data_IF_987322526497
#
_entry.id   IF_987322526497
#
_cell.length_a   1.000
_cell.length_b   1.000
_cell.length_c   1.000
_cell.angle_alpha   90.00
_cell.angle_beta   90.00
_cell.angle_gamma   90.00
#
_symmetry.space_group_name_H-M   'P 1'
#
loop_
_entity.id
_entity.type
_entity.pdbx_description
1 polymer ?
#
# COMPACT_ATOMS: atom_id res chain seq x y z
N UNK A 1 -10.38 15.37 -8.90
CA UNK A 1 -9.62 14.31 -7.84
C UNK A 1 -8.97 15.24 -6.51
N UNK A 2 -8.30 16.60 -6.87
CA UNK A 2 -7.62 16.82 -5.59
C UNK A 2 -8.47 17.90 -4.87
N UNK A 3 -9.95 18.53 -5.26
CA UNK A 3 -10.74 19.28 -4.92
C UNK A 3 -11.57 18.51 -4.02
N UNK A 4 -12.27 17.02 -4.81
CA UNK A 4 -12.88 16.38 -4.18
C UNK A 4 -12.71 15.57 -2.85
N UNK A 5 -11.44 15.12 -2.31
CA UNK A 5 -11.32 14.63 -1.24
C UNK A 5 -11.08 15.75 -0.27
N UNK A 6 -10.28 17.09 -0.03
CA UNK A 6 -10.55 18.08 0.97
C UNK A 6 -12.21 18.73 1.00
N UNK A 7 -12.66 18.41 -0.09
CA UNK A 7 -14.29 19.14 -0.12
C UNK A 7 -15.56 17.81 0.87
N UNK A 8 -14.96 16.47 0.44
CA UNK A 8 -15.77 15.70 1.74
C UNK A 8 -15.01 15.40 3.27
N UNK A 9 -13.96 16.17 2.80
CA UNK A 9 -13.41 16.46 4.88
C UNK A 9 -13.87 17.31 5.07
N UNK A 10 -14.11 18.68 4.88
CA UNK A 10 -14.45 19.53 5.04
C UNK A 10 -16.58 19.24 5.15
N UNK A 11 -16.55 18.62 4.01
CA UNK A 11 -18.48 18.35 4.05
C UNK A 11 -18.63 17.50 5.65
N UNK A 12 -17.46 16.77 5.72
CA UNK A 12 -17.73 15.95 7.45
C UNK A 12 -18.07 16.59 8.42
N UNK A 13 -16.75 17.75 8.49
CA UNK A 13 -16.32 18.55 9.24
C UNK A 13 -17.21 19.23 9.72
N UNK A 14 -17.86 19.88 8.60
CA UNK A 14 -18.76 21.10 8.67
C UNK A 14 -20.23 20.62 9.08
N UNK A 15 -20.26 19.36 9.11
CA UNK A 15 -21.73 18.55 9.37
C UNK A 15 -21.70 18.47 11.26
N UNK A 16 -20.21 17.56 11.34
CA UNK A 16 -19.80 17.29 12.34
C UNK A 16 -20.02 18.76 13.93
N UNK A 17 -19.44 19.62 13.05
CA UNK A 17 -19.48 21.26 14.25
C UNK A 17 -20.61 22.08 13.94
N UNK A 18 -21.54 21.60 13.06
CA UNK A 18 -22.99 21.96 12.92
C UNK A 18 -23.72 21.38 13.75
N UNK A 19 -23.78 20.50 14.08
CA UNK A 19 -24.22 19.14 14.73
C UNK A 19 -23.90 19.22 16.16
N UNK A 20 -22.16 20.00 16.45
CA UNK A 20 -22.06 20.07 17.78
C UNK A 20 -22.24 21.46 18.31
N UNK A 21 -22.48 22.87 17.45
CA UNK A 21 -22.90 24.01 17.56
C UNK A 21 -24.60 24.05 18.02
N UNK A 22 -25.30 23.09 17.23
CA UNK A 22 -26.85 22.78 17.89
C UNK A 22 -26.78 22.23 19.24
N UNK A 23 -25.94 21.42 19.29
CA UNK A 23 -26.39 20.69 20.80
C UNK A 23 -25.71 21.34 21.90
N UNK A 24 -24.58 22.15 21.68
CA UNK A 24 -24.20 22.47 22.89
C UNK A 24 -25.05 23.86 23.22
N UNK A 25 -25.99 24.43 22.15
CA UNK A 25 -26.47 25.67 22.34
C UNK A 25 -27.77 25.34 22.62
N UNK A 26 -28.11 24.57 22.51
CA UNK A 26 -29.63 23.74 23.09
C UNK A 26 -29.42 23.54 24.25
N UNK A 27 -28.24 22.23 24.71
CA UNK A 27 -28.34 21.94 25.97
C UNK A 27 -27.31 23.29 26.95
N UNK A 28 -27.09 23.98 26.61
CA UNK A 28 -26.78 25.14 27.48
C UNK A 28 -28.04 26.01 27.51
N UNK A 29 -28.61 26.63 26.95
CA UNK A 29 -29.87 27.52 27.08
C UNK A 29 -30.57 26.04 27.63
N UNK A 30 -31.13 24.89 27.42
CA UNK A 30 -31.90 24.00 28.65
C UNK A 30 -31.84 23.86 30.05
N UNK A 31 -30.06 23.69 30.22
CA UNK A 31 -29.54 24.28 31.58
C UNK A 31 -29.79 25.13 32.59
N UNK A 32 -30.06 26.60 31.80
CA UNK A 32 -30.03 27.22 32.35
C UNK A 32 -31.43 27.61 32.62
N UNK A 33 -32.31 27.13 32.06
CA UNK A 33 -33.72 27.15 32.40
C UNK A 33 -34.27 26.33 33.55
N UNK A 34 -33.58 25.02 32.87
CA UNK A 34 -33.99 24.31 34.82
C UNK A 34 -33.46 24.77 35.79
N UNK A 35 -31.96 25.25 35.71
CA UNK A 35 -31.47 26.26 37.17
C UNK A 35 -32.29 27.60 37.69
N UNK A 36 -32.88 28.23 36.45
CA UNK A 36 -33.87 29.53 36.95
C UNK A 36 -35.00 28.69 37.55
N UNK A 37 -35.77 27.94 36.88
CA UNK A 37 -37.01 27.15 37.31
C UNK A 37 -36.71 26.49 39.05
N UNK A 38 -35.49 25.75 38.94
CA UNK A 38 -35.50 25.79 40.30
C UNK A 38 -35.31 26.65 41.15
N UNK A 39 -34.35 27.93 41.07
CA UNK A 39 -34.19 28.83 41.85
C UNK A 39 -35.34 29.58 42.20
N UNK A 40 -36.44 30.07 41.05
CA UNK A 40 -37.72 30.79 41.49
C UNK A 40 -38.52 30.09 41.96
N UNK A 41 -39.02 28.96 41.82
CA UNK A 41 -39.82 27.85 42.85
C UNK A 41 -39.02 27.79 44.00
N UNK A 42 -37.75 27.27 44.41
CA UNK A 42 -37.62 27.20 45.29
C UNK A 42 -37.53 28.75 46.46
N UNK A 43 -37.49 30.04 45.60
CA UNK A 43 -38.22 31.24 46.17
C UNK A 43 -39.10 31.22 46.41
N UNK A 44 -40.03 30.96 45.58
CA UNK A 44 -41.64 31.15 46.23
C UNK A 44 -42.16 30.03 46.92
N UNK A 45 -41.52 28.72 47.02
CA UNK A 45 -42.12 28.25 48.29
C UNK A 45 -41.57 28.29 49.17
N UNK A 46 -40.47 29.07 49.64
CA UNK A 46 -40.19 29.55 50.82
C UNK A 46 -40.47 30.66 51.30
N UNK A 47 -41.10 31.50 50.73
CA UNK A 47 -42.40 32.69 50.36
C UNK A 47 -43.74 32.38 51.10
N UNK A 48 -43.71 31.08 50.62
CA UNK A 48 -45.27 30.55 50.65
C UNK A 48 -45.17 29.98 51.98
N UNK A 49 -44.17 29.00 52.50
CA UNK A 49 -43.99 28.87 53.90
C UNK A 49 -44.09 29.48 54.84
N UNK A 50 -43.43 30.26 54.70
CA UNK A 50 -43.38 31.89 55.73
C UNK A 50 -44.68 32.43 55.58
N UNK A 51 -45.55 32.49 54.85
CA UNK A 51 -46.87 33.28 55.03
C UNK A 51 -47.83 31.94 55.28
N UNK A 52 -47.77 31.35 55.45
CA UNK A 52 -48.59 29.79 55.26
C UNK A 52 -48.43 29.72 57.53
N UNK A 53 -47.57 30.21 57.91
CA UNK A 53 -47.27 30.67 59.57
C UNK A 53 -48.38 31.60 59.73
N UNK A 54 -48.71 32.34 59.32
CA UNK A 54 -49.90 33.60 59.49
C UNK A 54 -51.36 32.86 60.26
N UNK A 55 -51.53 33.25 60.99
CA UNK A 55 -53.00 33.09 61.77
C UNK A 55 -54.58 33.06 61.08
N UNK A 56 -54.27 34.56 60.16
CA UNK A 56 -54.97 35.07 59.49
C UNK A 56 -54.36 36.25 58.13
N UNK A 57 -54.93 35.12 56.94
CA UNK A 57 -54.25 36.03 55.97
C UNK A 57 -54.91 36.97 55.56
N UNK A 58 -54.56 38.43 55.96
CA UNK A 58 -55.25 39.67 55.51
C UNK A 58 -53.83 40.63 55.12
N UNK A 59 -53.98 41.89 54.47
CA UNK A 59 -53.42 42.62 53.94
C UNK A 59 -51.82 42.90 54.87
N UNK A 60 -52.40 43.23 56.19
CA UNK A 60 -51.14 43.67 57.24
C UNK A 60 -50.36 42.75 57.40
N UNK A 61 -50.74 41.55 57.71
CA UNK A 61 -50.52 40.49 58.51
C UNK A 61 -48.79 40.11 57.17
N UNK A 62 -49.60 39.81 56.08
CA UNK A 62 -48.87 39.65 55.06
C UNK A 62 -47.61 40.57 54.50
N UNK A 63 -47.97 42.08 54.62
CA UNK A 63 -47.60 43.04 54.35
C UNK A 63 -45.85 42.80 55.13
N UNK A 64 -46.09 43.03 56.50
CA UNK A 64 -45.33 42.10 57.54
C UNK A 64 -44.21 41.16 57.74
N UNK A 65 -44.83 39.89 57.06
CA UNK A 65 -44.24 38.57 57.15
C UNK A 65 -43.19 38.77 55.85
N UNK A 66 -43.83 39.71 54.49
CA UNK A 66 -42.67 40.24 53.05
C UNK A 66 -41.82 41.01 53.68
N UNK A 67 -42.22 41.89 54.11
CA UNK A 67 -41.23 43.04 54.68
C UNK A 67 -39.76 42.32 55.43
N UNK A 68 -39.67 41.36 55.84
CA UNK A 68 -38.95 40.49 56.13
C UNK A 68 -38.24 39.59 55.21
N UNK A 69 -38.25 39.66 53.80
CA UNK A 69 -38.26 38.92 53.11
C UNK A 69 -37.50 39.50 52.04
N UNK A 70 -36.98 40.83 52.16
CA UNK A 70 -36.26 41.56 51.07
C UNK A 70 -34.71 40.99 50.47
N UNK A 71 -34.08 39.67 51.29
CA UNK A 71 -33.10 39.08 50.82
C UNK A 71 -33.64 38.06 49.28
N UNK A 72 -34.90 37.99 48.78
CA UNK A 72 -35.21 37.24 47.66
C UNK A 72 -35.32 38.32 46.62
N UNK A 73 -34.83 38.81 46.21
CA UNK A 73 -34.50 40.05 45.04
C UNK A 73 -35.21 39.74 43.65
N UNK A 74 -36.53 39.56 43.94
CA UNK A 74 -37.64 39.46 42.96
C UNK A 74 -38.21 40.52 42.49
N UNK A 75 -38.37 41.09 40.94
CA UNK A 75 -38.62 42.14 40.62
C UNK A 75 -40.43 42.29 40.83
N UNK A 76 -40.91 41.57 40.90
CA UNK A 76 -42.71 41.86 41.57
C UNK A 76 -42.49 40.23 42.33
N UNK A 77 -43.32 40.46 43.52
CA UNK A 77 -44.06 39.41 43.83
C UNK A 77 -45.24 39.94 44.23
N UNK A 78 -46.22 38.73 44.32
CA UNK A 78 -47.71 39.03 44.53
C UNK A 78 -47.67 38.08 45.63
N UNK A 79 -48.75 38.55 46.47
CA UNK A 79 -49.50 37.34 47.44
C UNK A 79 -51.19 36.93 47.35
N UNK A 80 -51.82 36.24 46.75
CA UNK A 80 -52.72 36.63 46.88
C UNK A 80 -53.87 35.57 47.78
N UNK A 81 -55.03 35.77 48.05
CA UNK A 81 -55.99 34.97 48.82
C UNK A 81 -56.86 34.02 47.90
N UNK A 82 -57.38 32.79 48.49
CA UNK A 82 -58.14 31.84 48.35
C UNK A 82 -58.83 32.21 47.13
N UNK A 83 -59.59 33.22 46.88
CA UNK A 83 -60.60 34.11 45.89
C UNK A 83 -59.53 34.63 44.36
N UNK A 84 -58.54 34.34 44.95
CA UNK A 84 -57.02 35.62 43.45
C UNK A 84 -57.36 36.78 43.92
N UNK A 85 -57.63 36.82 45.05
CA UNK A 85 -57.83 38.20 45.20
C UNK A 85 -56.16 39.02 46.12
N UNK A 86 -55.77 40.16 45.80
CA UNK A 86 -54.38 40.27 45.96
C UNK A 86 -54.20 40.77 47.25
N UNK A 87 -53.57 40.15 47.96
CA UNK A 87 -53.04 40.78 49.32
C UNK A 87 -52.08 41.76 49.36
N UNK A 88 -51.34 41.30 48.94
CA UNK A 88 -50.33 42.27 48.59
C UNK A 88 -49.32 42.01 47.34
N UNK A 89 -49.17 43.81 46.52
CA UNK A 89 -48.16 43.78 45.76
C UNK A 89 -46.57 44.31 45.83
N UNK A 90 -45.97 43.63 45.63
CA UNK A 90 -44.11 44.57 45.87
C UNK A 90 -43.99 45.72 44.53
N UNK A 91 -45.08 45.75 43.87
CA UNK A 91 -44.82 46.93 42.61
C UNK A 91 -45.78 47.82 42.99
N UNK A 92 -45.03 48.85 43.39
CA UNK A 92 -45.78 50.08 44.15
C UNK A 92 -46.77 51.32 43.08
N UNK A 93 -46.01 51.15 41.83
CA UNK A 93 -46.43 52.17 40.82
C UNK A 93 -47.28 51.74 39.84
N UNK A 94 -47.49 50.67 39.84
CA UNK A 94 -48.95 49.70 39.09
C UNK A 94 -49.20 48.47 40.14
N UNK A 95 -49.71 48.79 41.52
CA UNK A 95 -50.49 47.60 42.38
C UNK A 95 -51.64 47.30 42.36
N UNK A 96 -51.50 46.19 41.90
CA UNK A 96 -52.52 45.09 42.03
C UNK A 96 -53.70 44.84 43.35
N UNK A 97 -53.03 45.66 44.20
CA UNK A 97 -53.50 45.36 45.75
C UNK A 97 -55.02 45.47 45.79
N UNK A 98 -56.05 44.60 46.32
CA UNK A 98 -57.45 44.77 46.47
C UNK A 98 -57.87 44.01 44.97
N UNK A 99 -57.53 43.88 43.79
CA UNK A 99 -57.60 43.20 42.79
C UNK A 99 -57.26 42.06 42.27
N UNK A 100 -58.80 41.31 41.61
CA UNK A 100 -58.52 40.02 41.25
C UNK A 100 -57.36 39.46 40.18
N UNK A 101 -56.47 38.44 40.60
CA UNK A 101 -55.66 38.59 39.49
C UNK A 101 -55.58 36.78 39.00
N UNK A 102 -55.81 37.20 37.31
CA UNK A 102 -55.82 35.78 36.58
C UNK A 102 -54.86 35.42 35.63
N UNK A 103 -53.85 35.30 36.50
CA UNK A 103 -52.67 35.07 35.70
C UNK A 103 -52.31 33.84 35.74
N UNK A 104 -51.82 33.42 34.12
CA UNK A 104 -52.32 31.45 34.16
C UNK A 104 -51.43 30.98 35.21
N UNK A 105 -50.31 31.51 35.54
CA UNK A 105 -49.39 30.57 36.67
C UNK A 105 -50.28 30.49 38.32
N UNK A 106 -50.76 31.72 38.69
CA UNK A 106 -51.54 31.83 39.66
C UNK A 106 -52.46 30.50 39.91
N UNK A 107 -53.44 31.12 38.63
CA UNK A 107 -54.44 29.90 38.17
C UNK A 107 -54.33 28.69 38.79
N UNK A 108 -53.00 28.09 37.71
CA UNK A 108 -52.93 26.99 37.95
C UNK A 108 -51.96 26.68 39.04
N UNK A 109 -51.79 27.34 39.89
CA UNK A 109 -50.82 26.71 41.24
C UNK A 109 -52.41 26.91 42.41
N UNK A 110 -53.07 27.86 42.05
CA UNK A 110 -54.88 27.37 42.95
C UNK A 110 -55.53 26.14 42.28
N UNK A 111 -55.42 25.92 40.97
CA UNK A 111 -56.29 24.53 40.72
C UNK A 111 -55.33 23.37 41.16
N UNK A 112 -54.39 23.51 41.45
CA UNK A 112 -53.86 22.06 41.55
C UNK A 112 -53.71 21.66 42.90
N UNK A 113 -53.41 20.30 43.11
CA UNK A 113 -52.96 19.37 43.79
C UNK A 113 -52.04 20.29 45.19
N UNK A 114 -52.75 20.38 46.55
CA UNK A 114 -51.19 20.94 47.31
C UNK A 114 -49.79 20.39 47.01
N UNK A 115 -48.94 21.48 46.62
CA UNK A 115 -47.71 21.22 46.06
C UNK A 115 -47.51 21.11 44.91
N UNK A 116 -48.41 21.71 44.20
CA UNK A 116 -48.22 22.01 42.41
C UNK A 116 -47.71 23.47 42.27
N UNK A 117 -46.73 23.35 42.28
CA UNK A 117 -45.75 24.99 41.65
C UNK A 117 -45.47 24.70 39.93
N UNK A 118 -45.89 26.26 39.84
CA UNK A 118 -45.84 26.80 38.31
C UNK A 118 -44.55 27.18 38.07
N UNK A 119 -43.91 26.74 36.63
CA UNK A 119 -43.00 28.18 36.50
C UNK A 119 -43.39 28.49 34.85
N UNK A 120 -43.06 29.75 34.31
CA UNK A 120 -43.43 29.99 33.32
C UNK A 120 -42.30 30.92 32.77
N UNK A 121 -41.78 31.51 31.40
CA UNK A 121 -40.88 32.38 31.09
C UNK A 121 -41.34 32.66 29.66
N UNK A 122 -41.01 33.91 29.55
CA UNK A 122 -41.06 34.19 28.09
C UNK A 122 -40.13 35.19 27.71
N UNK A 123 -39.72 35.55 26.26
CA UNK A 123 -38.38 35.97 25.92
C UNK A 123 -39.09 37.56 25.33
N UNK A 124 -38.70 38.52 25.82
CA UNK A 124 -39.23 39.75 25.27
C UNK A 124 -37.93 41.18 24.79
N UNK A 125 -37.87 41.61 23.94
CA UNK A 125 -36.91 42.25 23.46
C UNK A 125 -35.79 42.06 24.11
N UNK A 126 -35.05 41.14 24.43
CA UNK A 126 -33.81 40.38 24.82
C UNK A 126 -33.88 40.37 26.08
N UNK A 127 -34.84 40.93 26.73
CA UNK A 127 -34.64 40.30 28.21
C UNK A 127 -36.10 38.95 28.68
N UNK A 128 -35.40 38.25 29.67
CA UNK A 128 -36.20 36.92 30.21
C UNK A 128 -36.84 37.32 31.34
N UNK A 129 -37.83 37.19 31.00
CA UNK A 129 -39.28 37.56 32.18
C UNK A 129 -39.57 35.53 32.99
N UNK A 130 -39.02 35.87 33.82
CA UNK A 130 -39.12 34.33 34.48
C UNK A 130 -40.15 34.80 35.85
N UNK A 131 -41.77 33.71 35.58
CA UNK A 131 -42.64 33.71 36.49
C UNK A 131 -42.28 32.30 37.13
N UNK A 132 -43.06 32.68 38.41
CA UNK A 132 -43.25 31.54 39.10
C UNK A 132 -44.29 31.63 39.71
N UNK A 133 -45.48 30.65 40.49
CA UNK A 133 -46.47 30.46 41.27
C UNK A 133 -46.49 29.00 42.51
N UNK A 134 -46.77 29.09 43.68
CA UNK A 134 -46.75 28.54 44.20
C UNK A 134 -47.56 28.57 45.23
N UNK A 135 -48.53 27.78 45.63
CA UNK A 135 -49.66 27.62 46.22
C UNK A 135 -49.40 27.69 47.61
N UNK A 136 -49.89 28.57 48.46
CA UNK A 136 -49.89 28.56 50.48
C UNK A 136 -51.08 27.78 51.04
N UNK A 137 -49.98 26.82 51.27
CA UNK A 137 -51.17 25.34 52.09
C UNK A 137 -51.04 25.42 53.69
N UNK A 138 -51.73 25.94 54.38
CA UNK A 138 -51.84 26.24 56.01
C UNK A 138 -53.11 25.04 56.24
N UNK A 139 -52.88 23.98 56.94
CA UNK A 139 -53.48 23.12 57.48
C UNK A 139 -54.28 22.06 56.51
N UNK A 140 -53.50 21.51 55.68
CA UNK A 140 -53.56 20.91 54.07
C UNK A 140 -54.71 21.25 53.53
N UNK A 141 -55.24 22.51 53.42
CA UNK A 141 -55.67 23.66 52.75
C UNK A 141 -55.08 24.31 51.42
N UNK A 142 -55.49 24.63 50.08
CA UNK A 142 -55.10 26.30 49.40
C UNK A 142 -55.76 27.30 50.15
N UNK A 143 -54.76 27.99 50.83
CA UNK A 143 -55.59 29.46 51.19
C UNK A 143 -55.13 30.45 50.48
N UNK A 144 -54.20 30.59 49.30
CA UNK A 144 -53.94 31.27 48.74
C UNK A 144 -52.27 30.91 47.61
N UNK A 145 -52.12 32.43 46.52
CA UNK A 145 -51.00 31.74 46.32
C UNK A 145 -50.07 32.85 46.35
N UNK A 146 -48.43 32.27 46.50
CA UNK A 146 -47.46 33.35 46.06
C UNK A 146 -47.01 33.42 44.90
N UNK A 147 -47.18 34.49 43.73
CA UNK A 147 -46.59 34.81 42.43
C UNK A 147 -45.30 35.19 42.91
N UNK A 148 -44.37 34.96 42.24
CA UNK A 148 -42.83 35.92 41.89
C UNK A 148 -42.64 36.26 40.45
N UNK A 149 -41.82 37.50 39.87
CA UNK A 149 -41.71 37.56 38.43
C UNK A 149 -39.87 37.92 38.45
N UNK A 150 -39.63 37.84 37.85
CA UNK A 150 -38.07 38.66 37.49
C UNK A 150 -37.54 39.47 35.88
N UNK A 151 -37.27 39.88 35.88
CA UNK A 151 -36.79 40.53 34.78
C UNK A 151 -35.28 40.19 34.65
N UNK A 152 -34.78 39.02 33.81
CA UNK A 152 -33.03 38.74 33.72
C UNK A 152 -32.73 39.47 32.49
N UNK A 153 -32.51 40.97 32.59
CA UNK A 153 -31.83 41.62 31.42
C UNK A 153 -30.40 40.92 31.29
N UNK A 154 -29.63 40.51 32.35
CA UNK A 154 -27.98 40.52 32.54
C UNK A 154 -28.02 39.00 32.21
N UNK A 155 -28.65 37.97 32.70
CA UNK A 155 -28.72 36.60 32.39
C UNK A 155 -29.24 36.19 30.83
N UNK A 156 -30.00 36.71 30.13
CA UNK A 156 -30.09 36.98 28.36
C UNK A 156 -29.39 37.02 27.79
N UNK A 157 -28.55 38.02 28.31
CA UNK A 157 -27.13 38.53 27.43
C UNK A 157 -26.23 37.72 27.55
N UNK A 158 -26.33 36.76 28.74
CA UNK A 158 -25.27 35.80 29.09
C UNK A 158 -25.21 34.83 28.08
N UNK A 159 -26.68 34.22 27.94
CA UNK A 159 -27.02 33.27 26.86
C UNK A 159 -26.43 33.28 25.88
N UNK A 160 -27.11 34.70 25.21
CA UNK A 160 -26.98 35.42 24.19
C UNK A 160 -25.37 35.05 23.84
N UNK A 161 -24.34 35.57 24.64
CA UNK A 161 -23.00 35.82 24.39
C UNK A 161 -22.42 34.74 24.39
N UNK A 162 -22.93 33.72 25.19
CA UNK A 162 -22.87 32.18 25.34
C UNK A 162 -22.71 31.36 23.84
N UNK A 163 -23.97 31.92 23.03
CA UNK A 163 -24.36 31.52 22.07
C UNK A 163 -23.60 31.91 20.66
N UNK A 164 -22.98 33.32 20.53
CA UNK A 164 -22.18 34.04 19.77
C UNK A 164 -20.88 33.92 20.19
N UNK A 165 -20.17 33.50 21.03
CA UNK A 165 -18.98 33.08 21.60
C UNK A 165 -19.01 31.47 20.84
N UNK A 166 -19.81 30.47 21.14
CA UNK A 166 -20.02 28.72 20.32
C UNK A 166 -19.55 29.14 18.98
N UNK A 167 -20.86 30.08 18.41
CA UNK A 167 -20.72 29.92 17.14
C UNK A 167 -19.35 30.45 16.46
N UNK A 168 -18.73 31.56 16.90
CA UNK A 168 -17.59 32.55 16.91
C UNK A 168 -16.36 31.42 16.82
N UNK A 169 -16.45 30.51 17.55
CA UNK A 169 -15.52 29.52 17.87
C UNK A 169 -15.57 28.48 16.72
N UNK A 170 -16.58 28.07 16.70
CA UNK A 170 -16.88 26.62 15.59
C UNK A 170 -16.93 27.66 14.60
N UNK A 171 -16.72 28.89 13.72
CA UNK A 171 -16.69 29.44 12.31
C UNK A 171 -15.28 29.23 12.57
N UNK A 172 -14.15 30.10 13.57
CA UNK A 172 -13.47 30.03 13.49
C UNK A 172 -12.66 28.48 13.39
N UNK A 173 -13.12 27.51 13.79
CA UNK A 173 -12.20 26.21 13.91
C UNK A 173 -12.44 26.14 12.14
N UNK A 174 -13.55 25.61 11.38
CA UNK A 174 -14.21 25.05 10.28
C UNK A 174 -12.82 26.41 9.46
N UNK A 175 -12.79 27.23 9.10
CA UNK A 175 -11.77 28.14 8.57
C UNK A 175 -10.18 27.52 8.23
N UNK A 176 -9.91 27.13 9.79
CA UNK A 176 -8.81 26.54 10.31
C UNK A 176 -8.64 25.11 9.75
N UNK A 177 -9.56 24.25 9.44
CA UNK A 177 -10.17 22.97 9.03
C UNK A 177 -9.91 22.70 7.52
N UNK A 178 -10.39 23.99 6.63
CA UNK A 178 -9.84 24.25 5.53
C UNK A 178 -8.56 24.56 4.91
N UNK A 179 -8.29 25.71 5.83
CA UNK A 179 -6.98 25.83 5.85
C UNK A 179 -5.91 24.58 5.36
N UNK A 180 -5.73 23.90 6.74
CA UNK A 180 -5.51 22.73 6.49
C UNK A 180 -5.90 21.44 5.84
N UNK A 181 -6.65 21.55 5.22
CA UNK A 181 -7.63 20.79 4.40
C UNK A 181 -6.56 20.47 2.84
N UNK A 182 -6.84 22.29 2.47
CA UNK A 182 -6.02 22.43 1.37
C UNK A 182 -4.40 22.60 1.39
N UNK A 183 -4.22 22.57 2.31
CA UNK A 183 -2.71 22.83 2.56
C UNK A 183 -2.51 21.36 1.85
N UNK A 184 -2.68 20.39 2.90
CA UNK A 184 -2.65 18.91 2.92
C UNK A 184 -2.99 18.20 1.50
N UNK A 185 -3.79 18.70 1.15
CA UNK A 185 -4.09 18.00 -0.22
C UNK A 185 -3.46 18.42 -1.49
N UNK A 186 -2.93 19.53 -1.43
CA UNK A 186 -1.98 20.24 -2.31
C UNK A 186 -0.72 19.63 -2.23
N UNK A 187 0.05 19.38 -0.85
CA UNK A 187 0.98 18.47 -0.99
C UNK A 187 1.22 17.31 -1.72
N UNK A 188 0.28 16.54 -0.83
CA UNK A 188 0.31 15.04 -1.20
C UNK A 188 -0.07 14.89 -2.66
N UNK A 189 -0.84 15.73 -3.11
CA UNK A 189 -1.63 15.56 -5.01
C UNK A 189 -0.16 15.69 -5.72
N UNK A 190 1.06 17.10 -5.19
CA UNK A 190 1.81 17.02 -5.81
C UNK A 190 2.63 16.26 -6.05
N UNK A 191 2.66 15.21 -4.60
CA UNK A 191 3.84 14.33 -4.52
C UNK A 191 3.46 13.24 -5.37
N UNK A 192 2.47 12.98 -5.19
CA UNK A 192 1.38 11.47 -6.05
C UNK A 192 1.63 11.48 -7.42
N UNK A 193 1.49 12.83 -8.25
CA UNK A 193 1.59 13.48 -9.98
C UNK A 193 3.04 13.23 -10.14
N UNK A 194 4.20 13.64 -9.05
CA UNK A 194 5.17 13.19 -9.91
C UNK A 194 5.97 11.43 -9.98
N UNK A 195 4.98 11.05 -8.73
CA UNK A 195 5.11 9.45 -9.21
C UNK A 195 4.27 8.88 -10.86
N UNK A 196 3.05 9.57 -10.66
CA UNK A 196 2.88 9.36 -12.06
C UNK A 196 2.83 9.85 -13.13
N UNK A 197 4.06 10.85 -13.35
CA UNK A 197 4.62 11.35 -14.43
C UNK A 197 6.30 10.38 -14.46
N UNK A 198 6.60 10.19 -13.31
CA UNK A 198 7.98 9.51 -14.05
C UNK A 198 7.18 8.03 -14.52
N UNK A 199 6.11 7.64 -14.05
CA UNK A 199 5.71 6.30 -14.52
C UNK A 199 5.01 6.46 -16.05
N UNK A 200 4.54 7.56 -16.31
CA UNK A 200 4.67 7.51 -17.75
C UNK A 200 5.69 8.00 -18.57
N UNK A 201 6.77 8.27 -18.05
CA UNK A 201 8.05 8.45 -18.80
C UNK A 201 9.00 7.16 -19.00
N UNK A 202 9.03 6.20 -17.96
CA UNK A 202 9.25 5.05 -18.10
C UNK A 202 8.07 4.36 -19.20
N UNK A 203 6.58 4.63 -19.19
CA UNK A 203 5.95 4.07 -20.24
C UNK A 203 6.82 4.20 -21.52
N UNK A 204 7.20 5.43 -21.99
CA UNK A 204 7.63 5.58 -23.23
C UNK A 204 8.63 5.41 -23.26
N UNK A 205 9.48 4.34 -22.59
CA UNK A 205 10.63 3.41 -23.11
C UNK A 205 12.40 4.47 -22.02
N UNK A 206 11.98 4.95 -21.19
CA UNK A 206 12.67 6.06 -20.79
C UNK A 206 12.90 5.74 -19.25
N UNK A 207 13.70 4.04 -19.42
CA UNK A 207 13.95 3.20 -17.86
C UNK A 207 15.29 3.73 -16.93
N UNK A 208 15.91 4.67 -17.20
CA UNK A 208 16.99 5.62 -17.10
C UNK A 208 15.92 6.69 -15.87
N UNK A 209 15.27 7.03 -15.80
CA UNK A 209 14.41 7.85 -14.99
C UNK A 209 14.14 7.29 -14.14
N UNK A 210 14.58 8.29 -12.71
CA UNK A 210 14.24 8.02 -11.23
C UNK A 210 13.37 8.81 -10.42
N UNK A 211 12.78 8.41 -9.26
CA UNK A 211 11.69 9.40 -8.98
C UNK A 211 12.11 9.61 -7.57
N UNK A 212 12.48 11.02 -7.45
CA UNK A 212 12.94 11.46 -6.03
C UNK A 212 11.94 12.73 -5.29
N UNK A 213 11.70 11.47 -4.25
CA UNK A 213 10.90 12.27 -3.08
C UNK A 213 11.52 12.20 -2.07
N UNK A 214 11.31 13.42 -1.04
CA UNK A 214 11.58 14.09 -0.44
C UNK A 214 10.64 13.61 0.98
N UNK A 215 11.22 13.29 2.06
CA UNK A 215 10.31 12.91 3.38
C UNK A 215 10.34 11.01 4.07
N UNK A 216 10.16 10.83 4.84
CA UNK A 216 10.05 9.40 5.69
C UNK A 216 8.89 8.83 5.18
N UNK A 217 7.96 8.58 4.74
CA UNK A 217 6.80 8.40 4.85
C UNK A 217 6.43 7.18 3.85
N UNK A 218 4.95 6.69 3.68
CA UNK A 218 4.67 5.30 2.62
C UNK A 218 5.20 5.96 1.04
N UNK A 219 4.42 7.25 1.03
CA UNK A 219 5.03 7.68 -0.61
C UNK A 219 6.57 8.06 -0.94
N UNK A 220 7.22 8.34 0.16
CA UNK A 220 8.72 7.81 -0.34
C UNK A 220 9.35 6.28 -0.54
N UNK A 221 8.66 5.52 0.25
CA UNK A 221 8.72 4.09 0.05
C UNK A 221 8.39 3.52 -1.11
N UNK A 222 7.12 4.16 -1.54
CA UNK A 222 6.65 3.69 -2.62
C UNK A 222 7.57 4.36 -3.83
N UNK A 223 8.23 5.51 -3.89
CA UNK A 223 8.94 5.82 -4.78
C UNK A 223 10.17 5.28 -4.59
N UNK A 224 10.55 4.51 -3.73
CA UNK A 224 12.44 3.39 -3.75
C UNK A 224 11.79 2.42 -4.59
N UNK A 225 10.87 1.77 -4.62
CA UNK A 225 10.31 0.77 -4.89
C UNK A 225 10.06 0.72 -6.30
N UNK A 226 9.59 1.67 -6.46
CA UNK A 226 9.30 2.05 -7.73
C UNK A 226 10.77 2.36 -8.67
N UNK A 227 11.33 3.03 -8.10
CA UNK A 227 13.24 3.05 -8.41
C UNK A 227 13.98 1.40 -8.63
N UNK A 228 13.77 0.66 -7.77
CA UNK A 228 14.19 -0.63 -7.54
C UNK A 228 13.49 -1.26 -9.21
N UNK A 229 11.99 -1.51 -9.31
CA UNK A 229 11.70 -2.03 -10.52
C UNK A 229 11.74 -1.33 -11.79
N UNK A 230 12.37 0.03 -11.59
CA UNK A 230 12.56 0.08 -13.14
C UNK A 230 14.25 0.36 -12.92
N UNK A 231 15.20 0.29 -11.99
CA UNK A 231 16.14 -0.74 -12.72
C UNK A 231 16.35 -1.90 -13.14
N UNK A 232 15.54 -3.16 -12.25
CA UNK A 232 15.30 -4.32 -12.94
C UNK A 232 14.71 -4.15 -14.31
N UNK A 233 14.24 -3.62 -14.52
CA UNK A 233 13.43 -3.44 -15.96
C UNK A 233 14.60 -2.87 -17.00
N UNK A 234 15.57 -1.58 -16.80
CA UNK A 234 17.03 -1.22 -17.37
C UNK A 234 17.72 -2.23 -17.46
N UNK A 235 17.78 -2.91 -16.55
CA UNK A 235 18.62 -4.36 -16.99
C UNK A 235 18.05 -5.26 -17.30
N UNK A 236 16.95 -5.67 -17.56
CA UNK A 236 16.49 -7.07 -18.54
C UNK A 236 16.34 -5.95 -20.00
N UNK A 237 15.68 -4.63 -19.62
CA UNK A 237 15.97 -4.39 -21.79
C UNK A 237 17.06 -4.07 -22.10
N UNK A 238 18.55 -3.86 -21.09
CA UNK A 238 19.47 -3.59 -21.69
C UNK A 238 19.97 -5.01 -22.37
N UNK A 239 20.09 -6.21 -21.31
CA UNK A 239 20.24 -7.52 -21.66
C UNK A 239 19.66 -7.84 -22.99
N UNK A 240 18.43 -7.29 -23.05
CA UNK A 240 18.04 -7.57 -24.54
C UNK A 240 18.30 -7.00 -26.04
N UNK A 241 18.64 -5.70 -25.68
CA UNK A 241 19.11 -4.86 -26.43
C UNK A 241 20.80 -5.40 -27.05
N UNK A 242 21.43 -6.02 -26.13
CA UNK A 242 22.70 -6.51 -26.38
C UNK A 242 22.39 -7.89 -27.24
N UNK A 243 21.47 -8.98 -26.58
CA UNK A 243 21.51 -9.95 -27.13
C UNK A 243 20.88 -9.85 -28.54
N UNK A 244 19.99 -9.10 -28.84
CA UNK A 244 19.57 -8.34 -30.24
C UNK A 244 20.81 -7.98 -31.29
N UNK A 245 21.61 -7.91 -30.97
CA UNK A 245 22.86 -6.75 -31.45
C UNK A 245 23.70 -7.98 -31.71
N UNK A 246 23.84 -8.82 -30.52
CA UNK A 246 24.98 -9.63 -30.89
C UNK A 246 24.39 -10.79 -31.41
N UNK A 247 23.21 -11.53 -31.47
CA UNK A 247 22.89 -11.67 -32.70
C UNK A 247 23.14 -11.70 -34.15
N UNK A 248 22.83 -10.13 -34.41
CA UNK A 248 22.64 -9.61 -35.59
C UNK A 248 23.92 -9.92 -36.21
N UNK A 249 25.02 -9.38 -35.16
CA UNK A 249 26.20 -9.16 -35.70
C UNK A 249 27.06 -10.85 -36.14
N UNK A 250 26.77 -12.05 -35.51
CA UNK A 250 26.99 -12.99 -35.74
C UNK A 250 26.55 -14.02 -36.53
N UNK A 251 24.87 -13.43 -37.24
CA UNK A 251 24.28 -13.80 -38.05
C UNK A 251 24.99 -12.90 -39.36
N UNK A 252 25.10 -11.92 -39.32
CA UNK A 252 25.96 -10.99 -40.68
C UNK A 252 26.88 -11.73 -41.32
N UNK A 253 28.37 -12.23 -40.27
CA UNK A 253 29.26 -12.54 -40.63
C UNK A 253 29.25 -13.76 -41.70
N UNK A 254 28.72 -14.76 -41.30
CA UNK A 254 28.29 -16.38 -42.09
C UNK A 254 27.93 -15.92 -43.28
N UNK A 255 26.41 -15.05 -43.13
CA UNK A 255 25.62 -14.15 -44.50
C UNK A 255 26.51 -13.44 -45.30
N UNK A 256 27.63 -12.84 -45.23
CA UNK A 256 28.82 -11.67 -45.72
C UNK A 256 29.98 -13.09 -46.73
N UNK A 257 30.05 -13.85 -45.87
CA UNK A 257 31.06 -15.09 -46.26
C UNK A 257 30.16 -16.33 -47.56
N UNK A 258 29.10 -16.16 -46.93
CA UNK A 258 28.32 -17.05 -48.22
C UNK A 258 28.26 -16.17 -49.51
N UNK A 259 28.18 -14.94 -49.29
CA UNK A 259 27.70 -14.14 -50.10
C UNK A 259 29.11 -13.65 -51.28
N UNK A 260 30.13 -13.40 -50.33
CA UNK A 260 31.50 -13.50 -50.87
C UNK A 260 31.69 -14.66 -51.91
N UNK A 261 31.74 -15.49 -51.52
CA UNK A 261 31.85 -16.62 -52.23
C UNK A 261 31.38 -17.29 -53.22
N UNK A 262 29.97 -16.66 -53.21
CA UNK A 262 28.80 -17.41 -54.37
C UNK A 262 29.17 -15.65 -55.63
N UNK A 263 29.68 -14.42 -55.01
CA UNK A 263 29.99 -13.57 -55.81
C UNK A 263 31.18 -13.80 -56.61
N UNK A 264 32.14 -14.61 -55.83
CA UNK A 264 33.15 -15.07 -56.81
C UNK A 264 33.21 -16.20 -57.63
N UNK A 265 32.42 -17.06 -57.30
CA UNK A 265 31.80 -18.47 -58.27
C UNK A 265 31.20 -17.28 -59.90
N UNK A 266 30.51 -16.21 -59.59
CA UNK A 266 29.68 -15.99 -60.40
C UNK A 266 30.53 -14.78 -61.38
N UNK A 267 31.27 -14.49 -61.03
CA UNK A 267 32.23 -13.79 -61.91
C UNK A 267 33.25 -13.55 -62.09
N UNK A 268 33.97 -14.89 -61.31
CA UNK A 268 35.37 -15.80 -61.83
C UNK A 268 35.16 -16.77 -62.55
N UNK A 269 35.72 -17.18 -63.71
CA UNK A 269 36.45 -18.36 -64.42
C UNK A 269 37.18 -19.11 -63.79
N UNK A 270 36.56 -20.48 -62.82
CA UNK A 270 37.31 -20.92 -62.12
C UNK A 270 37.11 -22.73 -62.60
N UNK A 271 38.07 -23.01 -62.04
CA UNK A 271 38.25 -24.35 -62.45
C UNK A 271 37.07 -25.57 -61.67
N UNK A 272 36.91 -26.87 -61.82
CA UNK A 272 36.02 -27.41 -61.14
C UNK A 272 36.53 -27.60 -59.85
N UNK A 273 37.37 -27.68 -59.31
CA UNK A 273 37.62 -28.10 -58.24
C UNK A 273 37.74 -27.24 -56.72
N UNK A 274 38.27 -26.00 -57.61
CA UNK A 274 37.80 -24.74 -56.54
C UNK A 274 36.25 -24.32 -56.40
N UNK A 275 35.17 -24.50 -57.33
CA UNK A 275 34.04 -24.54 -57.55
C UNK A 275 33.02 -25.23 -56.46
N UNK A 276 34.16 -26.75 -56.66
CA UNK A 276 33.41 -27.19 -55.52
C UNK A 276 33.97 -27.18 -53.91
N UNK A 277 35.15 -26.67 -53.75
CA UNK A 277 35.70 -25.86 -52.50
C UNK A 277 34.85 -25.45 -51.95
N UNK A 278 34.55 -24.20 -52.82
CA UNK A 278 33.54 -22.95 -52.63
C UNK A 278 32.23 -23.32 -52.27
N UNK A 279 31.65 -24.37 -52.75
CA UNK A 279 30.04 -24.30 -52.81
C UNK A 279 30.12 -25.40 -51.50
N UNK A 280 31.36 -26.33 -51.11
CA UNK A 280 31.39 -26.73 -50.17
C UNK A 280 31.64 -26.21 -48.94
N UNK A 281 32.09 -24.61 -49.04
CA UNK A 281 32.50 -24.18 -47.88
C UNK A 281 30.70 -22.96 -47.87
N UNK A 282 30.34 -22.76 -48.76
CA UNK A 282 29.16 -22.19 -48.83
C UNK A 282 27.95 -23.03 -47.92
N UNK A 283 28.31 -24.67 -48.25
CA UNK A 283 27.47 -25.55 -47.31
C UNK A 283 28.10 -25.41 -45.58
N UNK A 284 28.70 -25.66 -45.70
CA UNK A 284 28.98 -25.62 -44.06
C UNK A 284 28.96 -24.27 -43.58
N UNK A 285 29.00 -22.73 -43.83
CA UNK A 285 28.41 -21.83 -43.47
C UNK A 285 26.61 -21.83 -43.68
N UNK A 286 26.26 -22.69 -44.18
CA UNK A 286 24.77 -22.50 -44.04
C UNK A 286 24.27 -23.51 -42.90
N UNK A 287 24.68 -24.71 -42.77
CA UNK A 287 24.81 -25.42 -41.60
C UNK A 287 25.56 -24.63 -40.14
N UNK A 288 26.21 -23.97 -40.25
CA UNK A 288 26.65 -23.33 -39.38
C UNK A 288 25.45 -21.78 -38.88
N UNK A 289 24.84 -21.47 -39.76
CA UNK A 289 23.60 -20.81 -39.64
C UNK A 289 22.50 -21.65 -38.98
N UNK A 290 22.03 -22.47 -39.52
CA UNK A 290 21.37 -23.15 -39.32
C UNK A 290 21.30 -23.99 -37.62
N UNK A 291 22.43 -24.40 -37.28
CA UNK A 291 22.61 -24.43 -35.77
C UNK A 291 22.62 -23.33 -34.78
N UNK A 292 23.12 -22.31 -35.17
CA UNK A 292 23.05 -20.76 -34.20
C UNK A 292 21.49 -20.06 -34.35
N UNK A 293 20.44 -20.24 -35.51
CA UNK A 293 18.86 -20.44 -35.56
C UNK A 293 18.62 -21.20 -34.59
N UNK A 294 18.88 -22.05 -34.66
CA UNK A 294 18.17 -23.47 -33.19
C UNK A 294 18.77 -22.72 -31.80
N UNK A 295 19.65 -22.99 -32.06
CA UNK A 295 20.53 -22.12 -30.28
C UNK A 295 19.97 -20.99 -29.97
N UNK A 296 19.68 -20.04 -30.65
CA UNK A 296 18.91 -18.89 -30.51
C UNK A 296 16.74 -19.17 -30.53
N UNK A 297 16.84 -19.92 -30.84
CA UNK A 297 15.51 -20.00 -30.60
C UNK A 297 15.15 -21.12 -29.32
N UNK A 298 16.08 -22.30 -28.77
CA UNK A 298 16.02 -22.40 -27.60
C UNK A 298 16.50 -21.59 -27.09
N UNK A 299 17.37 -20.39 -26.63
CA UNK A 299 17.41 -19.18 -25.49
C UNK A 299 16.29 -19.16 -25.60
N UNK A 300 15.55 -18.32 -26.53
CA UNK A 300 14.36 -17.58 -26.41
C UNK A 300 13.40 -18.63 -26.00
N UNK A 301 13.22 -19.86 -26.32
CA UNK A 301 12.28 -20.73 -25.45
C UNK A 301 12.25 -20.96 -23.79
N UNK A 302 13.58 -20.75 -23.28
CA UNK A 302 14.10 -21.09 -21.78
C UNK A 302 13.58 -19.22 -21.62
N UNK A 303 13.62 -18.60 -21.74
CA UNK A 303 13.93 -17.00 -21.18
C UNK A 303 12.07 -16.69 -21.16
N UNK A 304 10.87 -17.75 -22.04
CA UNK A 304 9.93 -17.19 -22.35
C UNK A 304 8.96 -18.37 -21.30
N UNK A 305 9.10 -19.29 -21.46
CA UNK A 305 8.78 -20.53 -20.13
C UNK A 305 8.93 -20.36 -19.28
N UNK A 306 7.92 -19.73 -18.06
CA UNK A 306 7.66 -20.02 -16.47
C UNK A 306 6.80 -21.23 -16.95
N UNK A 307 7.79 -21.63 -15.47
CA UNK A 307 7.35 -23.45 -15.00
C UNK A 307 6.47 -24.26 -16.07
N UNK A 308 7.56 -25.20 -16.28
CA UNK A 308 6.98 -26.35 -16.79
C UNK A 308 6.72 -27.57 -15.82
N UNK A 309 6.01 -27.97 -15.82
CA UNK A 309 5.83 -29.14 -14.91
C UNK A 309 6.91 -30.12 -14.75
N UNK A 310 8.12 -29.52 -13.40
CA UNK A 310 9.31 -30.38 -12.96
C UNK A 310 8.71 -31.71 -13.02
N UNK A 311 9.90 -32.90 -13.41
CA UNK A 311 9.87 -34.10 -12.49
C UNK A 311 10.90 -34.57 -12.25
N UNK A 312 10.49 -35.82 -11.46
CA UNK A 312 11.88 -36.12 -10.26
C UNK A 312 12.55 -36.70 -11.71
N UNK A 313 13.60 -36.74 -11.80
CA UNK A 313 14.96 -36.85 -13.05
C UNK A 313 15.92 -37.76 -12.36
N UNK A 314 16.61 -38.74 -12.61
CA UNK A 314 17.84 -39.14 -12.29
C UNK A 314 18.60 -38.24 -13.43
N UNK A 315 20.54 -38.67 -13.43
CA UNK A 315 21.11 -38.06 -13.99
C UNK A 315 21.99 -38.54 -14.61
N UNK A 316 22.04 -40.18 -14.18
CA UNK A 316 22.94 -41.40 -14.96
C UNK A 316 21.73 -41.47 -16.39
N UNK A 317 20.51 -42.05 -16.24
CA UNK A 317 19.86 -42.17 -17.07
C UNK A 317 20.36 -41.58 -18.65
N UNK A 318 20.15 -40.56 -18.15
CA UNK A 318 20.69 -39.12 -19.15
C UNK A 318 21.94 -38.80 -19.83
N UNK A 319 23.05 -39.10 -18.73
CA UNK A 319 24.37 -38.93 -19.13
C UNK A 319 24.62 -40.54 -20.15
N UNK A 320 23.87 -41.61 -19.78
CA UNK A 320 24.06 -42.68 -20.25
C UNK A 320 24.06 -42.35 -21.83
N UNK A 321 22.64 -41.84 -22.09
CA UNK A 321 21.80 -41.35 -23.42
C UNK A 321 22.55 -40.06 -24.21
N UNK A 322 23.21 -39.67 -23.03
CA UNK A 322 24.07 -38.65 -24.10
C UNK A 322 25.91 -39.02 -24.46
N UNK A 323 26.20 -40.12 -23.81
CA UNK A 323 27.22 -40.75 -24.09
C UNK A 323 26.78 -41.82 -25.46
N UNK A 324 25.97 -41.96 -25.41
CA UNK A 324 25.88 -43.42 -26.13
C UNK A 324 25.87 -42.06 -27.79
N UNK A 325 24.96 -41.38 -27.73
CA UNK A 325 24.71 -40.06 -28.53
C UNK A 325 26.01 -39.93 -29.56
N UNK A 326 26.70 -39.01 -28.61
CA UNK A 326 28.54 -38.65 -28.53
C UNK A 326 29.77 -39.70 -29.31
N UNK A 327 29.05 -40.91 -29.51
CA UNK A 327 30.22 -41.85 -29.26
C UNK A 327 30.91 -41.46 -30.83
N UNK A 328 30.29 -41.68 -31.70
CA UNK A 328 30.60 -41.36 -33.29
C UNK A 328 31.86 -39.70 -32.72
N UNK A 329 31.63 -39.15 -32.15
CA UNK A 329 32.19 -38.20 -31.82
C UNK A 329 33.34 -38.08 -31.39
N UNK A 330 33.22 -39.27 -30.21
CA UNK A 330 34.77 -39.26 -29.33
C UNK A 330 35.41 -40.38 -30.08
N UNK A 331 35.16 -41.45 -30.63
CA UNK A 331 35.42 -41.81 -31.70
C UNK A 331 36.65 -41.10 -32.85
N UNK A 332 35.73 -40.70 -33.33
CA UNK A 332 36.35 -39.36 -34.51
C UNK A 332 38.00 -38.42 -33.18
N UNK A 333 37.53 -38.45 -32.36
CA UNK A 333 38.37 -37.37 -31.99
C UNK A 333 39.65 -38.22 -30.65
N UNK A 334 39.39 -39.47 -30.58
CA UNK A 334 40.31 -40.41 -29.98
C UNK A 334 40.31 -40.03 -28.66
N UNK A 335 38.70 -39.60 -28.08
CA UNK A 335 39.01 -39.20 -26.63
C UNK A 335 38.24 -40.45 -25.88
N UNK A 336 38.86 -40.88 -24.87
CA UNK A 336 38.48 -41.82 -24.08
C UNK A 336 37.33 -40.95 -22.65
N UNK A 337 36.06 -41.65 -22.60
CA UNK A 337 35.08 -41.37 -21.49
C UNK A 337 34.91 -42.34 -20.24
N UNK A 338 35.33 -41.38 -18.85
CA UNK A 338 35.19 -42.62 -18.20
C UNK A 338 33.85 -41.80 -17.42
N UNK A 339 33.28 -42.63 -16.72
CA UNK A 339 32.22 -42.85 -16.12
C UNK A 339 32.13 -43.17 -14.26
N UNK A 340 32.09 -42.11 -13.45
CA UNK A 340 31.90 -42.60 -12.08
C UNK A 340 30.76 -41.91 -11.98
N UNK A 341 29.21 -42.80 -11.83
CA UNK A 341 27.97 -42.40 -11.53
C UNK A 341 27.41 -43.64 -10.46
N UNK A 342 28.46 -43.25 -9.34
CA UNK A 342 28.05 -44.46 -8.41
C UNK A 342 26.84 -43.52 -7.40
N UNK A 343 26.98 -42.62 -7.46
CA UNK A 343 25.43 -41.94 -6.03
C UNK A 343 24.95 -41.07 -7.34
N UNK A 344 23.16 -41.71 -7.81
CA UNK A 344 22.64 -41.08 -8.73
C UNK A 344 21.17 -40.67 -7.83
N UNK A 345 21.41 -39.48 -7.53
CA UNK A 345 20.45 -38.76 -6.73
C UNK A 345 19.34 -37.89 -7.39
N UNK A 346 17.66 -38.11 -7.02
CA UNK A 346 16.60 -37.48 -7.37
C UNK A 346 16.92 -36.08 -7.57
N UNK A 347 16.85 -35.27 -8.65
CA UNK A 347 16.45 -33.73 -8.35
C UNK A 347 15.12 -34.12 -9.72
N UNK A 348 14.87 -32.49 -9.32
CA UNK A 348 13.65 -31.64 -10.18
C UNK A 348 14.10 -31.37 -11.03
N UNK A 349 13.84 -31.91 -11.96
CA UNK A 349 14.22 -30.71 -13.35
C UNK A 349 13.06 -31.90 -14.50
N UNK A 350 13.54 -30.72 -15.74
CA UNK A 350 12.95 -31.01 -16.76
C UNK A 350 13.66 -32.34 -17.42
N UNK A 351 13.54 -33.66 -17.90
CA UNK A 351 14.61 -34.29 -18.36
C UNK A 351 15.16 -33.90 -19.86
N UNK A 352 13.97 -33.03 -20.64
CA UNK A 352 14.90 -32.38 -21.60
C UNK A 352 15.54 -31.07 -21.53
N UNK A 353 15.68 -30.62 -20.31
CA UNK A 353 16.43 -29.61 -19.75
C UNK A 353 18.00 -30.08 -19.30
N UNK A 354 18.06 -31.44 -18.36
CA UNK A 354 19.22 -32.33 -17.87
C UNK A 354 19.96 -33.12 -19.07
N UNK A 355 19.05 -32.91 -20.19
CA UNK A 355 19.60 -33.48 -21.44
C UNK A 355 20.47 -32.99 -21.95
N UNK A 356 20.12 -31.44 -22.08
CA UNK A 356 20.45 -30.44 -22.85
C UNK A 356 22.38 -30.01 -21.91
N UNK A 357 22.04 -29.51 -21.10
CA UNK A 357 22.82 -29.22 -19.99
C UNK A 357 24.33 -30.25 -20.38
N UNK A 358 23.38 -31.79 -19.96
CA UNK A 358 24.75 -32.58 -20.17
C UNK A 358 25.47 -32.89 -21.95
N UNK A 359 24.68 -33.06 -22.55
CA UNK A 359 25.04 -32.71 -24.10
C UNK A 359 25.87 -31.34 -24.26
N UNK A 360 25.66 -30.23 -24.04
CA UNK A 360 26.97 -29.11 -24.37
C UNK A 360 27.92 -29.26 -23.67
N UNK A 361 27.56 -29.84 -22.08
CA UNK A 361 28.61 -29.73 -21.31
C UNK A 361 29.95 -31.10 -22.12
N UNK A 362 29.13 -32.15 -22.51
CA UNK A 362 30.28 -33.35 -22.82
C UNK A 362 30.71 -33.02 -23.86
N UNK A 363 29.78 -32.24 -25.29
CA UNK A 363 29.92 -32.07 -26.40
C UNK A 363 30.99 -31.14 -26.50
N UNK A 364 31.36 -30.24 -25.54
CA UNK A 364 32.36 -29.11 -25.24
C UNK A 364 33.82 -29.87 -25.23
N UNK A 365 33.57 -30.76 -23.86
CA UNK A 365 34.54 -31.55 -23.44
C UNK A 365 35.39 -32.31 -24.54
N UNK A 366 34.72 -32.92 -25.29
CA UNK A 366 35.13 -33.56 -26.54
C UNK A 366 35.90 -32.62 -27.46
N UNK A 367 35.28 -31.99 -27.87
CA UNK A 367 35.73 -30.05 -28.56
C UNK A 367 36.53 -29.97 -28.38
N UNK A 368 36.87 -29.59 -27.22
CA UNK A 368 38.03 -28.89 -26.71
C UNK A 368 39.19 -29.96 -25.95
N UNK A 369 38.93 -30.58 -25.83
CA UNK A 369 40.11 -31.93 -26.06
C UNK A 369 41.21 -31.67 -26.73
N UNK A 370 42.18 -32.71 -26.34
CA UNK A 370 43.36 -32.99 -27.23
C UNK A 370 43.25 -34.53 -27.55
N UNK A 371 43.54 -34.67 -28.59
CA UNK A 371 43.77 -36.05 -29.45
C UNK A 371 44.48 -37.38 -28.14
N UNK A 372 43.54 -38.32 -28.23
CA UNK A 372 44.02 -39.17 -27.06
C UNK A 372 43.57 -38.88 -25.74
N UNK A 373 42.97 -37.97 -25.52
CA UNK A 373 42.45 -36.97 -24.10
C UNK A 373 41.39 -37.75 -23.34
N UNK A 374 41.28 -37.59 -22.61
CA UNK A 374 40.40 -38.17 -21.26
C UNK A 374 39.02 -37.15 -20.68
N UNK A 375 37.94 -37.56 -21.13
CA UNK A 375 37.04 -37.13 -20.29
C UNK A 375 36.02 -37.48 -19.52
N UNK A 376 36.38 -37.36 -18.22
CA UNK A 376 35.84 -37.80 -16.90
C UNK A 376 34.11 -37.07 -16.59
N UNK A 377 33.33 -37.85 -16.57
CA UNK A 377 31.94 -37.65 -16.08
C UNK A 377 31.56 -38.19 -14.76
N UNK A 378 31.64 -37.39 -13.31
CA UNK A 378 30.74 -38.22 -12.34
C UNK A 378 29.77 -37.49 -11.51
N UNK A 379 28.81 -38.30 -11.25
CA UNK A 379 27.92 -38.02 -10.30
C UNK A 379 28.25 -38.06 -8.28
N UNK A 380 27.72 -37.19 -7.57
CA UNK A 380 28.01 -37.56 -6.31
C UNK A 380 27.27 -36.55 -5.58
N UNK A 381 26.97 -37.05 -4.27
CA UNK A 381 26.05 -36.13 -3.18
C UNK A 381 27.31 -35.20 -2.53
N UNK A 382 26.70 -34.11 -1.90
CA UNK A 382 27.54 -33.44 -1.18
C UNK A 382 26.46 -32.54 -0.30
N UNK A 383 26.41 -33.28 1.10
CA UNK A 383 25.02 -32.59 1.73
C UNK A 383 23.28 -32.98 0.91
N UNK A 384 22.54 -31.72 0.47
CA UNK A 384 21.38 -31.71 0.41
C UNK A 384 21.64 -31.32 -1.01
N UNK A 385 22.76 -31.28 -2.22
CA UNK A 385 23.40 -31.55 -3.27
C UNK A 385 23.65 -32.34 -4.05
N UNK A 386 23.11 -32.55 -5.19
CA UNK A 386 23.47 -33.51 -6.50
C UNK A 386 24.61 -32.66 -7.09
N UNK A 387 25.60 -33.51 -7.22
CA UNK A 387 26.52 -32.74 -8.27
C UNK A 387 26.73 -33.72 -9.27
N UNK A 388 27.08 -32.71 -10.63
CA UNK A 388 27.58 -33.44 -11.64
C UNK A 388 28.71 -32.39 -12.01
N UNK A 389 30.08 -33.39 -12.15
CA UNK A 389 31.07 -33.04 -12.83
C UNK A 389 31.53 -33.43 -13.83
N UNK A 390 32.22 -32.77 -14.82
CA UNK A 390 32.73 -32.55 -15.71
C UNK A 390 33.89 -32.66 -16.06
N UNK A 391 35.32 -32.98 -16.77
CA UNK A 391 35.92 -32.71 -16.58
C UNK A 391 37.13 -32.99 -17.67
N UNK A 392 37.79 -32.75 -18.10
CA UNK A 392 38.64 -32.96 -19.88
C UNK A 392 39.90 -32.47 -19.77
N UNK A 393 41.20 -33.14 -20.67
CA UNK A 393 41.93 -33.04 -20.51
C UNK A 393 42.20 -32.01 -21.82
N UNK A 394 41.83 -31.20 -22.32
CA UNK A 394 42.13 -30.23 -23.52
C UNK A 394 42.77 -28.98 -22.96
N UNK A 395 42.08 -28.41 -23.70
CA UNK A 395 43.36 -26.94 -24.07
C UNK A 395 43.56 -26.05 -23.03
N UNK A 396 42.64 -26.27 -21.84
CA UNK A 396 42.25 -25.77 -20.58
C UNK A 396 41.48 -23.88 -21.29
N UNK A 397 41.51 -23.16 -20.27
CA UNK A 397 40.65 -22.17 -20.53
C UNK A 397 41.44 -20.70 -19.63
N UNK A 398 41.98 -19.91 -20.71
CA UNK A 398 42.90 -18.59 -19.77
C UNK A 398 42.28 -18.43 -18.29
N UNK A 399 42.59 -17.72 -17.42
CA UNK A 399 42.18 -17.48 -16.38
C UNK A 399 41.64 -16.13 -16.04
N UNK A 400 41.71 -14.79 -17.05
CA UNK A 400 41.12 -13.88 -17.66
C UNK A 400 39.37 -14.21 -18.05
N UNK A 401 39.60 -15.27 -18.78
CA UNK A 401 38.09 -15.92 -20.08
C UNK A 401 37.50 -16.60 -18.62
N UNK A 402 37.67 -16.86 -17.67
CA UNK A 402 37.02 -17.95 -16.69
C UNK A 402 36.07 -17.11 -16.37
N UNK A 403 35.48 -15.94 -16.18
CA UNK A 403 34.38 -14.92 -15.43
C UNK A 403 33.71 -14.98 -16.70
N UNK A 404 33.69 -15.13 -18.04
CA UNK A 404 33.00 -14.28 -19.35
C UNK A 404 32.50 -15.68 -19.73
N UNK A 405 33.05 -17.07 -19.64
CA UNK A 405 32.96 -18.19 -20.53
C UNK A 405 31.53 -18.44 -20.44
N UNK A 406 30.35 -18.10 -19.83
CA UNK A 406 28.72 -18.13 -19.43
C UNK A 406 28.12 -16.94 -20.16
N UNK A 407 28.79 -15.82 -20.78
CA UNK A 407 28.26 -14.98 -21.47
C UNK A 407 27.73 -15.78 -22.89
N UNK A 408 26.81 -14.78 -23.17
CA UNK A 408 26.44 -15.18 -24.96
C UNK A 408 27.47 -14.61 -25.42
N UNK A 409 27.64 -15.85 -26.80
CA UNK A 409 28.62 -15.05 -27.99
C UNK A 409 30.02 -15.26 -27.70
N UNK A 410 30.35 -15.38 -26.33
CA UNK A 410 31.76 -15.55 -25.73
C UNK A 410 32.82 -16.48 -25.94
N UNK A 411 33.73 -16.16 -26.61
CA UNK A 411 34.82 -17.37 -26.96
C UNK A 411 36.17 -16.96 -27.38
N UNK A 412 36.94 -17.67 -26.18
CA UNK A 412 38.28 -17.58 -25.98
C UNK A 412 39.03 -17.38 -27.49
N UNK A 413 39.08 -17.86 -28.28
CA UNK A 413 39.28 -17.72 -29.27
C UNK A 413 38.60 -17.60 -30.74
N UNK A 414 38.69 -16.56 -31.41
CA UNK A 414 37.28 -16.58 -32.42
C UNK A 414 37.65 -17.40 -33.64
N UNK A 415 39.64 -17.47 -34.17
CA UNK A 415 39.64 -18.13 -34.80
C UNK A 415 39.72 -19.62 -35.31
N UNK A 416 40.17 -20.13 -33.71
CA UNK A 416 40.14 -21.72 -33.89
C UNK A 416 38.45 -22.15 -33.58
N UNK A 417 38.27 -21.20 -32.77
CA UNK A 417 36.50 -21.86 -33.13
C UNK A 417 35.55 -21.80 -34.36
N UNK A 418 35.78 -20.88 -35.00
CA UNK A 418 35.11 -21.20 -36.59
C UNK A 418 36.14 -22.31 -37.49
N UNK A 419 36.97 -22.95 -37.17
CA UNK A 419 37.28 -24.50 -37.42
C UNK A 419 36.01 -25.63 -36.97
N UNK A 420 35.89 -25.21 -35.61
CA UNK A 420 35.65 -26.07 -34.60
C UNK A 420 33.65 -26.19 -34.63
N UNK A 421 32.96 -24.85 -35.43
CA UNK A 421 31.81 -24.92 -35.68
C UNK A 421 30.56 -24.19 -34.02
N UNK A 422 31.82 -23.61 -33.14
CA UNK A 422 31.22 -23.53 -32.14
C UNK A 422 30.57 -22.02 -31.90
N UNK A 423 29.13 -22.11 -31.75
CA UNK A 423 28.41 -20.43 -31.99
C UNK A 423 28.72 -19.75 -30.43
N UNK A 424 29.25 -20.31 -29.38
CA UNK A 424 29.49 -19.26 -28.21
C UNK A 424 28.28 -19.31 -26.94
N UNK A 425 27.08 -20.38 -27.48
CA UNK A 425 25.99 -20.09 -26.84
C UNK A 425 25.51 -21.25 -25.84
N UNK A 426 26.83 -22.29 -26.18
CA UNK A 426 26.38 -23.20 -25.37
C UNK A 426 26.44 -23.05 -24.00
N UNK A 427 27.25 -22.77 -23.14
CA UNK A 427 27.36 -22.39 -21.88
C UNK A 427 26.27 -21.56 -21.53
N UNK A 428 26.18 -20.30 -22.21
CA UNK A 428 25.46 -19.48 -21.72
C UNK A 428 23.83 -20.50 -21.85
N UNK A 429 23.40 -20.85 -22.66
CA UNK A 429 22.44 -21.98 -22.66
C UNK A 429 22.29 -22.96 -21.06
N UNK A 430 23.46 -23.59 -21.01
CA UNK A 430 24.07 -24.79 -19.65
C UNK A 430 23.36 -23.46 -18.19
N UNK A 431 24.21 -22.57 -18.67
CA UNK A 431 24.11 -21.26 -17.02
C UNK A 431 22.34 -21.46 -17.24
N UNK A 432 21.69 -20.56 -17.99
CA UNK A 432 20.41 -20.28 -18.09
C UNK A 432 19.44 -21.58 -17.69
N UNK A 433 19.92 -22.82 -18.02
CA UNK A 433 18.76 -24.08 -17.99
C UNK A 433 19.24 -24.41 -15.98
N UNK A 434 20.68 -24.66 -15.77
CA UNK A 434 20.80 -24.45 -14.64
C UNK A 434 20.09 -23.64 -13.55
N UNK A 435 20.05 -22.30 -13.73
CA UNK A 435 19.78 -21.66 -12.96
C UNK A 435 18.26 -21.31 -12.55
N UNK A 436 17.78 -21.63 -14.22
CA UNK A 436 16.24 -21.95 -13.55
C UNK A 436 15.72 -23.15 -13.20
N UNK A 437 16.30 -24.34 -12.78
CA UNK A 437 16.42 -25.47 -11.97
C UNK A 437 16.82 -25.14 -10.94
N UNK A 438 16.86 -23.81 -9.86
CA UNK A 438 17.77 -23.61 -9.02
C UNK A 438 19.11 -23.98 -8.16
N UNK A 439 19.52 -24.47 -9.64
CA UNK A 439 21.17 -25.18 -9.47
C UNK A 439 21.88 -23.79 -10.04
N UNK A 440 23.09 -24.27 -9.39
CA UNK A 440 24.53 -23.26 -9.96
C UNK A 440 25.73 -24.03 -10.87
N UNK A 441 25.96 -22.89 -11.33
CA UNK A 441 27.27 -23.72 -12.24
C UNK A 441 28.39 -23.18 -11.98
N UNK A 442 29.57 -23.77 -11.84
CA UNK A 442 30.89 -23.03 -11.71
C UNK A 442 32.32 -23.92 -12.83
N UNK A 443 33.40 -23.16 -12.81
CA UNK A 443 34.38 -23.83 -13.54
C UNK A 443 35.39 -23.66 -13.27
N UNK A 444 36.43 -25.02 -13.14
CA UNK A 444 37.99 -24.34 -13.05
C UNK A 444 38.67 -25.04 -13.91
N UNK A 445 39.66 -24.19 -14.38
CA UNK A 445 40.41 -24.68 -15.65
C UNK A 445 41.90 -23.89 -15.68
N UNK A 446 42.64 -24.81 -16.15
CA UNK A 446 43.96 -24.11 -16.14
C UNK A 446 44.45 -24.55 -17.93
N UNK A 447 45.56 -23.42 -18.27
CA UNK A 447 45.96 -23.36 -19.81
C UNK A 447 46.61 -25.26 -19.34
N UNK A 448 46.62 -25.92 -20.56
CA UNK A 448 47.08 -27.13 -20.90
C UNK A 448 46.85 -28.20 -19.86
N UNK A 449 46.26 -28.25 -18.92
CA UNK A 449 45.74 -29.23 -18.19
C UNK A 449 43.88 -29.54 -18.50
N UNK A 450 43.46 -28.97 -18.62
CA UNK A 450 41.95 -29.30 -19.34
C UNK A 450 41.33 -28.18 -18.42
N UNK A 451 39.75 -28.70 -18.29
CA UNK A 451 38.78 -27.90 -17.65
C UNK A 451 37.74 -28.90 -16.91
N UNK A 452 37.44 -28.26 -15.84
CA UNK A 452 36.24 -28.48 -14.66
C UNK A 452 34.84 -28.25 -14.60
N UNK A 453 34.01 -28.55 -15.53
CA UNK A 453 33.12 -27.66 -14.86
C UNK A 453 31.82 -28.61 -14.33
N UNK A 454 31.63 -27.99 -12.84
CA UNK A 454 30.63 -28.54 -12.01
C UNK A 454 29.20 -27.98 -11.63
N UNK A 455 28.47 -28.74 -12.17
CA UNK A 455 27.00 -28.02 -11.50
C UNK A 455 25.93 -29.00 -10.53
N UNK A 456 25.56 -28.05 -9.85
CA UNK A 456 25.05 -28.75 -8.69
C UNK A 456 23.08 -28.35 -8.77
N UNK A 457 22.94 -29.20 -7.70
CA UNK A 457 21.15 -29.30 -8.23
C UNK A 457 20.73 -29.33 -6.88
N UNK A 458 19.83 -28.85 -6.27
CA UNK A 458 19.04 -29.48 -4.66
C UNK A 458 18.80 -30.96 -5.00
N UNK A 459 19.14 -31.84 -4.49
CA UNK A 459 18.45 -33.46 -4.10
C UNK A 459 16.99 -33.04 -3.60
N UNK A 460 16.34 -33.75 -4.45
CA UNK A 460 14.60 -33.85 -4.08
C UNK A 460 14.74 -35.09 -2.73
N UNK A 461 13.76 -34.52 -1.92
CA UNK A 461 13.83 -35.24 -0.77
C UNK A 461 11.89 -35.56 -0.93
N UNK A 462 11.64 -36.89 -1.04
CA UNK A 462 10.18 -36.41 -0.81
C UNK A 462 9.05 -36.29 0.34
N UNK A 463 10.47 -36.58 1.57
CA UNK A 463 9.10 -36.53 2.63
C UNK A 463 9.63 -34.86 3.55
N UNK A 464 10.69 -34.25 2.33
CA UNK A 464 10.91 -33.39 3.37
C UNK A 464 10.05 -31.44 2.46
N UNK A 465 10.16 -31.94 0.73
CA UNK A 465 9.75 -31.29 -0.22
C UNK A 465 8.29 -31.50 -0.36
N UNK A 466 6.69 -32.77 0.28
CA UNK A 466 5.82 -32.75 0.37
C UNK A 466 4.71 -31.74 1.35
N UNK A 467 5.36 -30.97 2.10
CA UNK A 467 4.52 -29.93 3.11
C UNK A 467 5.04 -28.64 2.74
#
# INVERSE_FOLDING_TARGET
MQFSYALVYVCITFVVLLFLNIYCSGTSQRLFYQNKETSMVEKCQLAAADIATLEVLNTSNVSKAVSGMESLRVTRLLVTDHAGTVLYDSYIADSALGSYVLLPEVVQAMEGTVGNDVFSWEYHDGIMISKAATPIVSYGTIVGSVYMMEYDAEQGSVIKNLQQNIFTITLILEIVVVLFSIFFATGFSKRLRRVLASMRIIRGGDYSHRVVMGGNDELTSLGDEFNRLTERLQVSENKRAQFVSDASHELKTPLASIKLLTDSILQNDMDQDTVREFVSDIGNEADRLTRMTQKLLSLSRIESQQDGDCEITYMKPTIDKVVRMLTGLTEKNEIRIDLDCREDCPILILEDDLYQIIFNLVENGIKYNLPGGRLAIRTFRDGDNAILQISDTGVGIPEDALGHVFERFFRVDKARSRSTGGTGLGLAIVRNMVERNQGTIGVKSVIHQGSTFTVTFPVFDPEEDSL
#
